data_IF_959897822080
#
_entry.id   IF_959897822080
#
_cell.length_a   1.000
_cell.length_b   1.000
_cell.length_c   1.000
_cell.angle_alpha   90.00
_cell.angle_beta   90.00
_cell.angle_gamma   90.00
#
_symmetry.space_group_name_H-M   'P 1'
#
loop_
_entity.id
_entity.type
_entity.pdbx_description
1 polymer ?
#
# COMPACT_ATOMS: atom_id res chain seq x y z
N UNK A 1 5.75 -26.89 1.65
CA UNK A 1 4.45 -26.86 2.57
C UNK A 1 3.63 -25.55 2.25
N UNK A 2 2.49 -25.97 2.67
CA UNK A 2 1.59 -25.06 2.36
C UNK A 2 1.18 -24.29 3.85
N UNK A 3 1.36 -23.09 3.63
CA UNK A 3 0.88 -21.70 5.02
C UNK A 3 0.12 -21.82 5.48
N UNK A 4 -0.09 -21.37 6.75
CA UNK A 4 -1.35 -22.01 7.60
C UNK A 4 -2.14 -20.13 7.73
N UNK A 5 -3.28 -19.68 7.03
CA UNK A 5 -3.08 -18.65 7.38
C UNK A 5 -4.45 -18.71 8.20
N UNK A 6 -5.37 -19.37 9.02
CA UNK A 6 -5.58 -19.94 10.06
C UNK A 6 -5.22 -19.79 11.53
N UNK A 7 -3.73 -19.75 11.28
CA UNK A 7 -3.17 -19.89 12.46
C UNK A 7 -3.16 -18.10 13.65
N UNK A 8 -4.23 -18.56 14.78
CA UNK A 8 -3.96 -17.48 15.35
C UNK A 8 -2.78 -17.19 16.49
N UNK A 9 -2.29 -15.79 16.03
CA UNK A 9 -1.51 -15.20 16.81
C UNK A 9 -1.63 -14.40 18.08
N UNK A 10 -1.79 -14.40 18.86
CA UNK A 10 -1.79 -13.31 20.00
C UNK A 10 -0.58 -12.35 19.96
N UNK A 11 -1.26 -11.03 19.04
CA UNK A 11 -0.29 -9.75 19.03
C UNK A 11 -0.65 -8.89 19.82
N UNK A 12 -1.51 -9.35 21.35
CA UNK A 12 -1.72 -8.42 22.43
C UNK A 12 -0.22 -8.13 23.59
N UNK A 13 0.63 -7.38 24.01
CA UNK A 13 1.40 -7.02 24.53
C UNK A 13 2.37 -7.42 24.00
N UNK A 14 2.53 -6.81 22.63
CA UNK A 14 4.12 -7.24 21.84
C UNK A 14 4.49 -5.96 21.14
N UNK A 15 3.64 -5.10 21.62
CA UNK A 15 4.05 -3.60 20.60
C UNK A 15 3.37 -3.28 19.66
N UNK A 16 2.52 -4.10 19.16
CA UNK A 16 1.66 -3.96 18.07
C UNK A 16 0.55 -3.00 17.99
N UNK A 17 0.98 -2.00 17.30
CA UNK A 17 0.38 -0.71 16.80
C UNK A 17 -1.49 -1.30 16.25
N UNK A 18 -1.56 -2.23 15.83
CA UNK A 18 -2.97 -2.78 15.51
C UNK A 18 -3.78 -2.96 16.75
N UNK A 19 -2.77 -3.85 17.77
CA UNK A 19 -3.91 -4.59 18.34
C UNK A 19 -3.83 -4.13 20.14
N UNK A 20 -2.68 -3.14 20.30
CA UNK A 20 -2.12 -3.07 21.64
C UNK A 20 -2.69 -1.30 21.19
N UNK A 21 -2.63 -0.84 20.58
CA UNK A 21 -3.07 1.06 20.13
C UNK A 21 -4.37 0.65 19.78
N UNK A 22 -4.42 0.37 17.90
CA UNK A 22 -5.53 0.53 17.89
C UNK A 22 -7.21 -0.24 18.04
N UNK A 23 -6.67 -1.96 18.71
CA UNK A 23 -7.40 -2.49 19.33
C UNK A 23 -7.61 -2.19 20.39
N UNK A 24 -6.91 -1.42 21.08
CA UNK A 24 -7.00 -0.94 22.98
C UNK A 24 -6.88 -2.21 24.18
N UNK A 25 -5.61 -2.80 23.39
CA UNK A 25 -5.08 -4.59 23.88
C UNK A 25 -6.23 -4.98 23.84
N UNK A 26 -6.79 -5.30 22.61
CA UNK A 26 -8.06 -6.69 22.58
C UNK A 26 -9.48 -5.91 22.86
N UNK A 27 -9.50 -4.90 23.31
CA UNK A 27 -11.34 -4.46 23.73
C UNK A 27 -11.49 -4.63 22.16
N UNK A 28 -11.27 -3.92 21.38
CA UNK A 28 -11.96 -3.73 20.25
C UNK A 28 -10.92 -4.97 19.07
N UNK A 29 -11.50 -5.75 18.10
CA UNK A 29 -11.52 -6.30 17.09
C UNK A 29 -10.44 -4.99 16.16
N UNK A 30 -9.11 -5.13 15.88
CA UNK A 30 -8.76 -4.28 15.31
C UNK A 30 -8.56 -4.84 13.40
N UNK A 31 -9.33 -3.73 12.45
CA UNK A 31 -9.57 -3.93 10.88
C UNK A 31 -9.15 -2.85 10.27
N UNK A 32 -8.57 -1.67 10.85
CA UNK A 32 -8.32 -0.63 10.60
C UNK A 32 -6.41 -0.63 9.81
N UNK A 33 -5.96 -0.61 10.54
CA UNK A 33 -4.07 -0.48 10.10
C UNK A 33 -4.52 -1.33 9.11
N UNK A 34 -2.96 -1.48 7.99
CA UNK A 34 -3.05 -1.91 7.01
C UNK A 34 -1.90 -2.79 7.17
N UNK A 35 -1.75 -4.04 8.24
CA UNK A 35 -0.90 -4.94 8.26
C UNK A 35 -2.22 -6.12 8.17
N UNK A 36 -1.47 -7.78 7.94
CA UNK A 36 -1.95 -8.77 7.87
C UNK A 36 -1.53 -9.27 9.57
N UNK A 37 -2.36 -10.05 9.87
CA UNK A 37 -2.44 -10.99 11.52
C UNK A 37 -1.93 -12.55 11.09
N UNK A 38 -1.22 -12.94 10.18
CA UNK A 38 -0.08 -13.81 9.44
C UNK A 38 1.05 -13.71 9.65
N UNK A 39 1.30 -15.16 10.29
CA UNK A 39 3.08 -15.59 10.70
C UNK A 39 3.44 -15.34 9.06
N UNK A 40 4.64 -14.43 8.94
CA UNK A 40 5.94 -14.34 8.00
C UNK A 40 6.15 -15.59 7.50
N UNK A 41 6.91 -15.80 6.34
CA UNK A 41 7.31 -17.37 5.50
C UNK A 41 7.90 -17.74 6.35
N UNK A 42 8.27 -19.30 7.05
CA UNK A 42 9.61 -19.87 7.34
C UNK A 42 10.88 -19.29 7.35
N UNK A 43 10.73 -19.32 6.17
CA UNK A 43 12.11 -18.87 5.31
C UNK A 43 12.71 -17.91 5.77
N UNK A 44 11.62 -16.83 5.74
CA UNK A 44 11.98 -14.93 6.26
C UNK A 44 12.33 -15.39 7.59
N UNK A 45 11.37 -15.90 8.35
CA UNK A 45 11.96 -16.19 9.71
C UNK A 45 13.30 -16.51 10.16
N UNK A 46 13.46 -17.74 9.34
CA UNK A 46 14.39 -18.80 9.73
C UNK A 46 16.08 -17.63 9.23
N UNK A 47 16.16 -16.89 8.16
CA UNK A 47 16.83 -16.41 7.29
C UNK A 47 17.27 -15.18 8.57
N UNK A 48 16.14 -14.52 9.19
CA UNK A 48 16.47 -13.59 10.45
C UNK A 48 17.35 -14.24 11.54
N UNK A 49 16.72 -15.02 12.49
CA UNK A 49 17.27 -15.98 13.36
C UNK A 49 18.04 -16.34 13.21
N UNK A 50 19.20 -16.57 12.29
CA UNK A 50 20.29 -17.16 11.14
C UNK A 50 21.29 -16.35 12.08
N UNK A 51 20.88 -14.63 11.63
CA UNK A 51 21.10 -13.33 11.61
C UNK A 51 21.45 -13.02 13.06
N UNK A 52 20.13 -13.18 13.82
CA UNK A 52 19.77 -12.83 15.34
C UNK A 52 21.21 -14.12 16.04
N UNK A 53 21.20 -14.96 15.64
CA UNK A 53 22.27 -16.27 16.49
C UNK A 53 23.03 -15.92 16.25
N UNK A 54 24.06 -15.29 15.11
CA UNK A 54 25.18 -14.77 15.61
C UNK A 54 25.74 -14.19 16.61
N UNK A 55 24.72 -13.35 17.03
CA UNK A 55 25.02 -12.45 18.11
C UNK A 55 25.82 -10.85 18.52
N UNK A 56 26.04 -11.38 16.87
CA UNK A 56 26.74 -9.61 16.52
C UNK A 56 26.49 -9.28 15.77
N UNK A 57 26.04 -7.31 15.81
CA UNK A 57 25.34 -6.74 15.31
C UNK A 57 26.43 -5.11 15.03
N UNK A 58 27.05 -5.03 14.60
CA UNK A 58 28.41 -4.45 14.08
C UNK A 58 28.00 -3.75 12.08
N UNK A 59 28.41 -2.94 12.02
CA UNK A 59 28.36 -2.59 10.74
C UNK A 59 28.44 -3.26 9.76
N UNK A 60 27.67 -3.74 9.15
CA UNK A 60 27.19 -4.81 7.60
C UNK A 60 27.59 -4.02 6.48
N UNK A 61 28.16 -4.81 5.34
CA UNK A 61 28.25 -4.40 4.29
C UNK A 61 27.04 -4.97 3.36
N UNK A 62 26.29 -3.52 2.88
CA UNK A 62 25.41 -3.69 2.33
C UNK A 62 25.22 -4.95 1.00
N UNK A 63 24.41 -6.18 0.90
CA UNK A 63 25.06 -7.04 0.40
C UNK A 63 24.33 -6.82 -1.53
N UNK A 64 24.80 -5.83 -1.94
CA UNK A 64 23.96 -5.34 -3.34
C UNK A 64 23.73 -6.43 -4.58
N UNK A 65 24.64 -7.11 -4.87
CA UNK A 65 24.24 -8.22 -5.23
C UNK A 65 22.75 -8.92 -5.16
N UNK A 66 23.12 -9.23 -4.35
CA UNK A 66 22.21 -10.19 -3.87
C UNK A 66 20.42 -9.47 -3.35
N UNK A 67 20.47 -8.57 -3.06
CA UNK A 67 19.29 -7.70 -2.80
C UNK A 67 19.06 -7.41 -4.37
N UNK A 68 20.20 -6.78 -5.47
CA UNK A 68 19.38 -6.29 -6.55
C UNK A 68 18.84 -7.57 -7.30
N UNK A 69 19.23 -8.82 -7.49
CA UNK A 69 19.15 -10.15 -8.03
C UNK A 69 17.56 -10.81 -7.73
N UNK A 70 17.70 -10.56 -6.03
CA UNK A 70 16.41 -10.60 -5.16
C UNK A 70 14.98 -10.06 -6.21
N UNK A 71 15.19 -8.43 -6.48
CA UNK A 71 14.38 -8.00 -6.80
C UNK A 71 14.19 -7.87 -8.37
N UNK A 72 15.26 -8.00 -9.22
CA UNK A 72 15.11 -8.48 -10.52
C UNK A 72 14.57 -9.68 -10.37
N UNK A 73 14.87 -10.87 -10.21
CA UNK A 73 13.97 -11.96 -10.12
C UNK A 73 12.32 -12.59 -10.04
N UNK A 74 11.98 -11.47 -8.77
CA UNK A 74 11.00 -10.92 -8.17
C UNK A 74 10.04 -10.29 -9.60
N UNK A 75 10.40 -9.44 -10.45
CA UNK A 75 9.99 -8.44 -11.05
C UNK A 75 9.64 -9.29 -12.65
N UNK A 76 11.01 -10.16 -13.02
CA UNK A 76 10.93 -11.09 -13.99
C UNK A 76 9.59 -12.21 -13.58
N UNK A 77 9.52 -13.27 -12.58
CA UNK A 77 8.63 -13.70 -12.14
C UNK A 77 7.62 -13.59 -12.21
N UNK A 78 6.80 -12.65 -10.74
CA UNK A 78 5.69 -12.33 -11.25
C UNK A 78 5.45 -11.35 -11.49
N UNK A 79 5.67 -10.08 -12.54
CA UNK A 79 5.53 -9.43 -13.35
C UNK A 79 5.89 -8.99 -14.99
N UNK A 80 6.72 -9.56 -15.53
CA UNK A 80 7.48 -10.14 -16.48
C UNK A 80 7.84 -8.84 -17.12
N UNK A 81 8.55 -8.45 -16.03
CA UNK A 81 9.47 -7.06 -16.52
C UNK A 81 11.36 -7.05 -15.92
N UNK A 82 11.60 -7.10 -16.94
CA UNK A 82 13.11 -7.11 -16.80
C UNK A 82 13.86 -5.60 -16.13
N UNK A 83 14.56 -5.66 -15.04
CA UNK A 83 15.17 -4.63 -14.67
C UNK A 83 16.76 -4.69 -14.41
N UNK A 84 17.13 -3.85 -14.68
CA UNK A 84 18.77 -3.63 -14.93
C UNK A 84 19.17 -3.34 -13.12
N UNK A 85 20.47 -3.87 -12.86
CA UNK A 85 21.15 -3.20 -11.54
C UNK A 85 21.10 -1.89 -10.74
N UNK A 86 21.35 -1.02 -12.00
CA UNK A 86 22.29 0.03 -12.04
C UNK A 86 20.79 1.25 -11.73
N UNK A 87 19.27 0.15 -12.10
CA UNK A 87 18.18 1.25 -11.90
C UNK A 87 17.19 0.70 -10.69
N UNK A 88 18.07 0.12 -9.80
CA UNK A 88 17.60 0.03 -8.40
C UNK A 88 18.28 0.71 -7.37
N UNK A 89 17.98 1.59 -6.20
CA UNK A 89 18.21 1.82 -4.95
C UNK A 89 17.38 1.22 -3.82
N UNK A 90 18.23 0.69 -2.88
CA UNK A 90 17.50 0.90 -1.10
C UNK A 90 17.15 1.87 -0.51
N UNK A 91 15.93 1.60 -0.19
CA UNK A 91 15.50 2.92 0.53
C UNK A 91 14.85 2.51 2.47
N UNK A 92 15.39 2.99 3.15
CA UNK A 92 14.38 2.99 4.52
C UNK A 92 13.28 3.09 4.61
N UNK A 93 12.47 2.24 4.03
CA UNK A 93 10.92 2.29 3.65
C UNK A 93 10.22 3.12 2.83
N UNK A 94 8.98 2.92 2.80
CA UNK A 94 8.47 3.49 1.36
C UNK A 94 8.18 5.64 2.00
N UNK A 95 7.29 5.56 2.75
CA UNK A 95 7.15 6.46 3.27
C UNK A 95 7.89 7.86 4.10
N UNK A 96 8.40 6.68 5.22
CA UNK A 96 10.02 7.25 5.99
C UNK A 96 11.09 7.25 5.25
N UNK A 97 11.21 6.90 4.06
CA UNK A 97 12.90 6.76 3.13
C UNK A 97 12.23 7.03 1.91
N UNK A 98 12.14 6.38 1.08
CA UNK A 98 11.67 6.57 -0.47
C UNK A 98 11.18 7.85 -0.56
N UNK A 99 9.47 8.08 -0.28
CA UNK A 99 9.14 9.14 -0.66
C UNK A 99 9.72 10.68 -0.52
N UNK A 100 9.91 10.50 0.93
CA UNK A 100 10.76 11.98 1.33
C UNK A 100 12.25 12.25 0.38
N UNK A 101 12.76 11.24 0.29
CA UNK A 101 13.82 11.35 -0.83
C UNK A 101 13.57 11.60 -1.71
N UNK A 102 12.76 11.27 -2.90
CA UNK A 102 11.87 11.74 -3.87
C UNK A 102 11.90 13.12 -3.87
N UNK A 103 10.71 13.50 -3.16
CA UNK A 103 10.34 14.98 -2.74
C UNK A 103 11.78 16.28 -2.01
N UNK A 104 12.63 15.97 -1.71
CA UNK A 104 13.97 16.20 -1.41
C UNK A 104 14.64 16.68 -3.12
N UNK A 105 14.68 15.39 -3.84
CA UNK A 105 15.35 14.84 -5.20
C UNK A 105 15.13 16.00 -5.92
N UNK A 106 13.55 15.99 -5.92
CA UNK A 106 13.03 16.58 -7.31
C UNK A 106 12.11 17.42 -7.19
N UNK A 107 11.73 18.30 -5.98
CA UNK A 107 11.20 19.48 -5.66
C UNK A 107 12.22 20.55 -4.72
N UNK A 108 11.23 21.73 -4.66
CA UNK A 108 11.82 22.55 -4.00
C UNK A 108 10.78 23.04 -2.69
N UNK A 109 11.29 23.85 -1.85
CA UNK A 109 9.95 24.50 -0.95
C UNK A 109 8.84 25.20 -1.56
N UNK A 110 7.74 24.39 -1.03
CA UNK A 110 6.92 25.33 -2.12
C UNK A 110 6.00 24.68 -3.29
N UNK A 111 6.89 23.83 -3.73
CA UNK A 111 6.37 22.98 -5.06
C UNK A 111 5.19 22.71 -4.78
N UNK A 112 4.73 21.75 -5.78
CA UNK A 112 2.94 21.21 -5.55
C UNK A 112 3.25 19.55 -6.04
N UNK A 113 2.42 18.89 -5.77
CA UNK A 113 2.59 17.52 -5.60
C UNK A 113 1.53 17.23 -5.68
N UNK A 114 0.60 16.38 -6.84
CA UNK A 114 -0.11 16.30 -7.36
C UNK A 114 -0.84 14.71 -6.62
N UNK A 115 -1.94 14.53 -6.49
CA UNK A 115 -2.49 13.20 -5.49
C UNK A 115 -3.84 12.98 -6.00
N UNK A 116 -4.51 11.94 -6.12
CA UNK A 116 -5.83 11.55 -6.43
C UNK A 116 -6.67 10.63 -5.09
N UNK A 117 -7.17 11.66 -4.24
CA UNK A 117 -8.29 11.26 -3.22
C UNK A 117 -9.68 10.75 -3.96
N UNK A 118 -10.17 9.65 -2.83
CA UNK A 118 -9.57 9.32 -2.03
C UNK A 118 -8.25 8.10 -2.12
N UNK A 119 -6.85 8.69 -1.61
CA UNK A 119 -5.80 7.89 -1.48
C UNK A 119 -5.08 7.94 -0.19
N UNK A 120 -4.35 7.15 -0.05
CA UNK A 120 -3.49 6.82 1.30
C UNK A 120 -3.46 8.36 1.78
N UNK A 121 -3.89 8.51 3.23
CA UNK A 121 -3.66 9.43 4.13
C UNK A 121 -2.43 9.88 4.49
N UNK A 122 -1.33 9.41 4.48
CA UNK A 122 0.10 9.93 4.58
C UNK A 122 1.09 10.35 3.53
N UNK A 123 0.28 9.86 2.54
CA UNK A 123 0.89 11.22 1.13
C UNK A 123 0.74 12.42 1.19
N UNK A 124 -0.37 12.67 1.38
CA UNK A 124 -0.63 14.08 2.02
C UNK A 124 0.47 14.74 2.86
N UNK A 125 -0.25 14.45 4.17
CA UNK A 125 1.00 14.32 5.24
C UNK A 125 2.46 14.47 5.52
N UNK A 126 3.30 13.59 4.34
CA UNK A 126 4.86 13.93 3.81
C UNK A 126 4.90 14.41 3.31
N UNK A 127 4.04 14.98 2.19
CA UNK A 127 4.16 16.17 1.51
C UNK A 127 4.32 17.37 2.19
N UNK A 128 3.18 17.76 2.79
CA UNK A 128 2.83 18.91 4.02
C UNK A 128 4.35 19.22 4.87
N UNK A 129 4.85 17.70 5.93
CA UNK A 129 5.76 18.02 6.67
C UNK A 129 7.31 17.92 5.82
N UNK A 130 6.96 18.23 4.64
CA UNK A 130 8.08 18.16 3.68
C UNK A 130 8.52 19.82 3.36
N UNK A 131 7.23 20.72 3.67
CA UNK A 131 7.30 22.01 3.27
C UNK A 131 6.65 22.35 1.61
N UNK A 132 6.38 20.95 1.05
CA UNK A 132 5.51 20.99 -0.27
C UNK A 132 4.03 20.81 -0.46
N UNK A 133 3.38 20.97 -1.17
CA UNK A 133 1.62 21.53 -1.44
C UNK A 133 1.15 20.35 -2.58
N UNK A 134 0.66 19.51 -1.37
CA UNK A 134 -0.51 18.57 -2.17
C UNK A 134 -1.26 18.98 -2.68
N UNK A 135 -1.82 18.63 -4.23
CA UNK A 135 -2.99 18.58 -5.08
C UNK A 135 -3.67 18.09 -5.48
N UNK A 136 -5.05 18.12 -4.80
CA UNK A 136 -6.59 17.22 -5.01
C UNK A 136 -6.49 17.21 -6.54
N UNK A 137 -6.36 15.68 -7.30
CA UNK A 137 -7.33 15.64 -8.32
C UNK A 137 -7.96 14.31 -7.87
N UNK A 138 -9.40 15.32 -7.75
CA UNK A 138 -10.33 13.86 -6.77
C UNK A 138 -10.59 12.81 -7.87
N UNK A 139 -10.86 11.63 -7.48
CA UNK A 139 -11.42 10.40 -8.01
C UNK A 139 -12.66 10.97 -8.42
N UNK A 140 -13.32 10.51 -9.27
CA UNK A 140 -14.44 10.42 -9.42
C UNK A 140 -15.62 8.96 -9.38
N UNK A 141 -16.16 9.12 -8.37
CA UNK A 141 -17.60 7.53 -7.89
C UNK A 141 -18.45 7.92 -9.25
N UNK A 142 -18.27 6.81 -9.98
CA UNK A 142 -19.94 6.46 -10.82
C UNK A 142 -20.11 5.46 -11.20
N UNK A 143 -21.19 5.14 -11.26
CA UNK A 143 -21.68 3.52 -11.69
C UNK A 143 -20.71 2.44 -10.31
N UNK A 144 -20.83 2.67 -9.33
CA UNK A 144 -19.97 1.80 -8.50
C UNK A 144 -18.53 1.70 -8.40
N UNK A 145 -17.78 2.65 -9.49
CA UNK A 145 -15.78 2.81 -9.37
C UNK A 145 -15.52 4.06 -9.49
N UNK A 146 -14.48 4.05 -9.05
CA UNK A 146 -13.52 5.14 -8.90
C UNK A 146 -12.85 5.24 -10.47
N UNK A 147 -13.18 6.55 -10.99
CA UNK A 147 -12.47 6.97 -12.42
C UNK A 147 -11.40 8.04 -12.28
N UNK A 148 -10.55 8.26 -13.37
CA UNK A 148 -9.47 9.57 -12.93
C UNK A 148 -10.39 10.44 -13.53
N UNK A 149 -10.44 12.17 -13.10
CA UNK A 149 -11.06 12.73 -13.91
C UNK A 149 -9.36 13.80 -14.44
N UNK A 150 -9.37 12.86 -16.10
CA UNK A 150 -8.49 13.53 -16.60
C UNK A 150 -8.25 15.00 -17.02
N UNK A 151 -9.52 15.75 -17.25
CA UNK A 151 -9.83 17.20 -17.41
C UNK A 151 -8.83 17.82 -16.54
N UNK A 152 -9.44 17.87 -15.39
CA UNK A 152 -8.96 18.31 -13.92
C UNK A 152 -7.59 17.75 -14.07
N UNK A 153 -7.15 16.70 -13.96
CA UNK A 153 -5.62 16.03 -14.13
C UNK A 153 -4.91 17.47 -14.81
N UNK A 154 -4.90 17.46 -16.34
CA UNK A 154 -4.71 17.90 -16.96
C UNK A 154 -4.08 19.57 -16.67
N UNK A 155 -5.79 20.48 -16.52
CA UNK A 155 -5.12 21.42 -15.72
C UNK A 155 -4.12 21.49 -14.61
N UNK A 156 -4.42 21.19 -13.89
CA UNK A 156 -2.87 20.95 -12.89
C UNK A 156 -1.88 20.36 -13.04
N UNK A 157 -1.67 19.90 -13.92
CA UNK A 157 -0.31 19.27 -14.39
C UNK A 157 0.08 20.52 -15.26
N UNK A 158 -0.47 21.25 -15.53
CA UNK A 158 0.07 22.86 -16.65
C UNK A 158 0.52 23.88 -15.53
N UNK A 159 -0.20 23.53 -14.64
CA UNK A 159 0.81 24.52 -13.54
C UNK A 159 2.66 24.61 -12.94
N UNK A 160 2.41 25.61 -13.70
CA UNK A 160 4.20 26.46 -13.22
C UNK A 160 5.00 25.15 -12.40
N UNK A 161 4.44 24.97 -11.27
CA UNK A 161 4.87 24.63 -9.68
C UNK A 161 5.17 23.39 -9.47
N UNK A 162 3.46 22.53 -10.35
CA UNK A 162 3.82 20.91 -10.13
C UNK A 162 4.84 20.77 -10.87
N UNK A 163 5.44 19.37 -10.13
CA UNK A 163 6.53 18.89 -10.21
C UNK A 163 6.54 17.32 -10.23
N UNK A 164 5.57 16.65 -9.31
CA UNK A 164 5.11 15.37 -9.17
C UNK A 164 4.03 14.96 -9.48
N UNK A 165 3.54 14.04 -9.68
CA UNK A 165 2.10 13.39 -9.78
C UNK A 165 2.72 11.79 -9.05
N UNK A 166 1.92 11.74 -7.91
CA UNK A 166 2.23 10.61 -6.50
C UNK A 166 0.90 9.74 -7.00
N UNK A 167 1.05 8.60 -7.80
CA UNK A 167 0.10 7.90 -7.92
C UNK A 167 0.21 6.44 -6.67
N UNK A 168 -1.10 6.08 -6.91
CA UNK A 168 -0.83 4.85 -5.94
C UNK A 168 -1.47 3.60 -6.81
N UNK A 169 -0.85 2.78 -7.31
CA UNK A 169 -1.14 1.30 -8.31
C UNK A 169 -0.51 0.02 -8.03
N UNK A 170 -1.76 -0.67 -7.32
CA UNK A 170 -3.33 -0.17 -7.16
C UNK A 170 -3.57 0.74 -6.03
N UNK A 171 -4.51 1.14 -6.00
CA UNK A 171 -5.31 2.56 -5.44
C UNK A 171 -5.83 1.58 -4.18
N UNK A 172 -5.42 2.07 -3.35
CA UNK A 172 -5.57 2.39 -1.71
C UNK A 172 -6.39 3.73 -1.34
N UNK A 173 -7.58 3.57 -0.75
CA UNK A 173 -8.18 2.34 -0.45
C UNK A 173 -9.18 1.93 -0.90
N UNK A 174 -9.25 2.68 -2.58
CA UNK A 174 -10.60 2.05 -3.26
C UNK A 174 -10.36 0.94 -3.91
N UNK A 175 -9.61 0.05 -3.80
CA UNK A 175 -8.94 -1.19 -4.72
C UNK A 175 -9.20 -1.74 -5.37
N UNK A 176 -8.57 -0.96 -6.68
CA UNK A 176 -8.37 -0.60 -8.18
C UNK A 176 -7.22 -1.05 -8.53
N UNK A 177 -6.94 -1.44 -9.54
CA UNK A 177 -6.13 -1.41 -10.35
C UNK A 177 -6.61 -0.64 -11.90
N UNK A 178 -5.56 0.15 -12.12
CA UNK A 178 -5.15 0.85 -13.28
C UNK A 178 -5.03 0.93 -14.77
N UNK A 179 -5.90 0.80 -15.54
CA UNK A 179 -5.90 -0.03 -16.61
C UNK A 179 -4.68 0.41 -17.25
N UNK A 180 -3.95 0.19 -18.53
CA UNK A 180 -2.84 0.22 -19.65
C UNK A 180 -3.21 1.71 -19.86
N UNK A 181 -4.22 1.86 -20.80
CA UNK A 181 -4.61 3.01 -20.89
C UNK A 181 -5.09 4.30 -20.40
N UNK A 182 -5.13 4.09 -18.89
CA UNK A 182 -5.64 5.01 -18.23
C UNK A 182 -3.98 5.61 -17.79
N UNK A 183 -3.09 4.66 -17.59
CA UNK A 183 -1.61 4.79 -16.97
C UNK A 183 -0.69 5.65 -18.13
N UNK A 184 -1.25 5.25 -19.63
CA UNK A 184 -0.22 5.56 -20.78
C UNK A 184 -0.79 6.98 -20.75
N UNK A 185 -2.10 7.60 -20.49
CA UNK A 185 -2.94 8.97 -20.53
C UNK A 185 -1.87 9.96 -19.04
N UNK A 186 -2.11 9.66 -18.40
CA UNK A 186 -1.05 9.94 -16.96
C UNK A 186 0.17 10.40 -17.68
N UNK A 187 0.66 9.44 -17.94
CA UNK A 187 2.25 9.03 -18.58
C UNK A 187 2.08 10.51 -19.68
N UNK A 188 1.73 10.31 -20.81
CA UNK A 188 1.86 11.64 -21.81
C UNK A 188 1.35 13.31 -21.23
N UNK A 189 0.32 12.92 -20.08
CA UNK A 189 0.54 14.13 -19.65
C UNK A 189 1.14 14.40 -19.19
N UNK A 190 2.01 13.59 -17.86
CA UNK A 190 2.98 14.14 -17.11
C UNK A 190 4.35 14.33 -18.07
N UNK A 191 4.04 13.94 -19.53
CA UNK A 191 5.22 14.28 -20.12
C UNK A 191 5.57 15.26 -21.12
N UNK A 192 4.13 15.71 -21.48
CA UNK A 192 3.96 17.19 -21.64
C UNK A 192 4.50 18.09 -20.84
N UNK A 193 4.13 17.98 -19.48
CA UNK A 193 4.32 18.57 -18.53
C UNK A 193 5.60 19.00 -17.80
N UNK A 194 6.42 17.90 -17.91
CA UNK A 194 7.86 17.99 -17.53
C UNK A 194 7.41 17.68 -15.80
N UNK A 195 6.32 17.04 -15.44
CA UNK A 195 5.88 16.35 -14.02
C UNK A 195 6.53 14.68 -14.29
N UNK A 196 7.30 14.64 -12.95
CA UNK A 196 7.75 13.47 -12.38
C UNK A 196 6.39 12.23 -12.22
N UNK A 197 6.39 11.22 -12.34
CA UNK A 197 5.41 10.13 -11.69
C UNK A 197 6.26 9.59 -10.83
N UNK A 198 5.73 9.53 -9.78
CA UNK A 198 6.35 8.79 -8.59
C UNK A 198 5.09 7.58 -8.28
N UNK A 199 5.83 6.36 -8.87
CA UNK A 199 4.22 4.89 -8.40
C UNK A 199 4.67 4.47 -7.63
N UNK A 200 3.61 4.48 -6.16
CA UNK A 200 3.66 3.31 -5.24
C UNK A 200 3.00 1.87 -5.35
N UNK A 201 3.81 0.89 -5.38
CA UNK A 201 3.59 -0.31 -6.11
C UNK A 201 3.14 -1.16 -4.80
N UNK A 202 3.19 -0.83 -3.73
CA UNK A 202 3.41 -1.65 -2.34
C UNK A 202 2.45 -3.17 -2.39
N UNK A 203 1.26 -2.61 -3.38
CA UNK A 203 0.03 -3.50 -3.53
C UNK A 203 -0.04 -4.68 -4.51
N UNK A 204 1.14 -4.28 -5.32
CA UNK A 204 1.17 -4.82 -6.71
C UNK A 204 1.18 -6.51 -6.91
N UNK A 205 1.46 -7.65 -5.67
CA UNK A 205 1.34 -8.66 -5.84
C UNK A 205 -0.02 -9.26 -4.93
N UNK A 206 -0.69 -8.09 -4.84
CA UNK A 206 -2.39 -9.05 -3.98
C UNK A 206 -3.06 -8.28 -5.26
N UNK A 207 -3.03 -9.13 -6.17
CA UNK A 207 -4.59 -9.28 -7.73
C UNK A 207 -5.25 -10.62 -7.71
N UNK A 208 -6.40 -9.85 -7.25
CA UNK A 208 -7.58 -10.47 -7.30
C UNK A 208 -8.66 -10.93 -8.47
N UNK A 209 -8.69 -9.66 -9.27
CA UNK A 209 -9.54 -9.54 -10.11
C UNK A 209 -9.15 -10.34 -11.67
N UNK A 210 -9.85 -10.14 -12.73
CA UNK A 210 -9.74 -10.65 -14.06
C UNK A 210 -8.50 -9.63 -14.31
N UNK A 211 -8.12 -8.51 -14.06
CA UNK A 211 -7.62 -6.80 -14.64
C UNK A 211 -6.08 -7.84 -14.49
N UNK A 212 -5.00 -7.35 -15.12
CA UNK A 212 -3.68 -7.80 -14.95
C UNK A 212 -3.11 -6.53 -14.36
N UNK A 213 -2.30 -6.52 -13.23
CA UNK A 213 -1.63 -5.44 -12.97
C UNK A 213 -0.62 -4.91 -13.84
N UNK A 214 -0.63 -3.49 -13.74
CA UNK A 214 0.70 -2.75 -15.01
C UNK A 214 1.53 -2.12 -14.11
N UNK A 215 2.72 -2.21 -13.95
CA UNK A 215 3.66 -1.27 -13.62
C UNK A 215 3.97 -0.20 -14.66
N UNK A 216 3.75 0.93 -14.02
CA UNK A 216 4.32 2.25 -14.78
C UNK A 216 5.77 1.39 -15.22
N UNK A 217 6.77 0.75 -15.02
CA UNK A 217 7.86 0.36 -15.48
C UNK A 217 7.37 0.01 -17.17
N UNK A 218 5.91 -0.97 -17.71
CA UNK A 218 5.70 -1.16 -18.30
C UNK A 218 5.30 -0.10 -19.47
N UNK A 219 4.85 1.00 -18.95
CA UNK A 219 4.61 2.32 -19.53
C UNK A 219 5.43 3.17 -20.40
N UNK A 220 6.60 2.95 -19.65
CA UNK A 220 7.67 3.28 -20.01
C UNK A 220 8.89 2.88 -20.69
N UNK A 221 8.72 2.90 -22.29
CA UNK A 221 9.63 2.40 -23.01
C UNK A 221 11.42 2.47 -23.38
N UNK A 222 11.55 4.01 -22.44
CA UNK A 222 13.17 4.51 -22.61
C UNK A 222 13.63 5.22 -21.62
N UNK A 223 15.02 5.40 -22.16
CA UNK A 223 16.01 5.42 -21.00
C UNK A 223 15.53 7.50 -20.27
N UNK A 224 14.99 8.03 -21.06
CA UNK A 224 14.59 9.80 -20.59
C UNK A 224 13.48 9.69 -19.74
N UNK A 225 12.77 8.91 -19.08
CA UNK A 225 12.06 8.52 -17.85
C UNK A 225 11.98 9.72 -16.75
N UNK A 226 10.02 10.52 -16.77
CA UNK A 226 10.31 11.13 -15.95
C UNK A 226 9.15 9.92 -14.63
N UNK A 227 9.43 8.46 -14.81
CA UNK A 227 8.90 7.87 -13.87
C UNK A 227 9.76 7.13 -12.97
N UNK A 228 9.40 7.10 -11.65
CA UNK A 228 9.90 6.55 -10.59
C UNK A 228 9.03 5.11 -9.68
N UNK A 229 9.17 3.82 -9.97
CA UNK A 229 8.44 3.09 -9.00
C UNK A 229 9.36 3.22 -7.45
N UNK A 230 8.73 2.62 -6.82
CA UNK A 230 8.47 2.60 -5.01
C UNK A 230 8.04 1.48 -4.57
N UNK A 231 8.98 0.26 -4.27
CA UNK A 231 7.99 -0.52 -3.95
C UNK A 231 8.33 -1.81 -2.89
N UNK A 232 8.02 -2.33 -1.87
CA UNK A 232 8.25 -3.17 -0.67
C UNK A 232 7.64 -4.52 -0.30
N UNK A 233 8.45 -5.45 0.26
CA UNK A 233 7.72 -6.81 0.55
C UNK A 233 6.87 -6.46 1.65
N UNK A 234 6.80 -5.56 2.37
CA UNK A 234 5.85 -4.92 3.81
C UNK A 234 4.55 -5.56 3.73
N UNK A 235 3.37 -5.14 3.05
CA UNK A 235 2.24 -5.67 2.77
C UNK A 235 2.22 -7.03 1.99
N UNK A 236 2.72 -7.57 1.38
CA UNK A 236 2.97 -8.96 0.69
C UNK A 236 2.90 -9.82 1.81
N UNK A 237 4.49 -9.66 2.66
CA UNK A 237 5.01 -10.63 3.19
C UNK A 237 4.71 -10.55 4.79
N UNK A 238 4.40 -9.00 5.72
CA UNK A 238 3.93 -8.76 6.63
C UNK A 238 5.38 -8.35 7.53
N UNK A 239 5.72 -7.62 6.73
CA UNK A 239 7.23 -6.98 7.25
C UNK A 239 7.52 -5.58 7.50
N UNK A 240 6.45 -4.85 7.66
CA UNK A 240 6.37 -3.14 7.75
C UNK A 240 7.07 -2.66 8.56
N UNK A 241 7.58 -3.28 9.61
CA UNK A 241 8.48 -3.27 10.97
C UNK A 241 9.99 -3.20 10.56
N UNK A 242 10.53 -3.86 9.50
CA UNK A 242 11.88 -3.97 8.91
C UNK A 242 12.75 -2.87 8.62
N UNK A 243 11.85 -1.36 8.20
CA UNK A 243 11.82 -0.58 7.10
C UNK A 243 12.27 -0.48 6.43
N UNK A 244 12.65 -1.91 4.91
CA UNK A 244 13.14 -2.03 3.66
C UNK A 244 12.47 -1.85 2.43
N UNK A 245 12.83 -0.77 1.53
CA UNK A 245 12.20 -1.20 0.58
C UNK A 245 12.78 -0.52 -0.51
N UNK A 246 12.73 -0.16 -1.68
CA UNK A 246 13.40 0.11 -2.81
C UNK A 246 12.57 0.94 -3.99
N UNK A 247 13.30 1.50 -4.34
CA UNK A 247 13.20 1.59 -5.70
C UNK A 247 13.41 1.82 -7.07
N UNK A 248 12.98 1.59 -7.98
CA UNK A 248 13.27 1.71 -9.60
C UNK A 248 12.88 2.47 -10.60
N UNK A 249 14.30 3.18 -10.88
CA UNK A 249 14.59 4.84 -11.48
C UNK A 249 14.96 4.23 -12.83
N UNK A 250 14.87 3.82 -13.99
CA UNK A 250 15.16 3.61 -15.73
C UNK A 250 16.15 5.21 -15.75
N UNK A 251 15.71 5.84 -15.59
CA UNK A 251 16.11 7.65 -16.14
C UNK A 251 17.91 7.56 -14.78
N UNK A 252 18.70 7.90 -15.57
CA UNK A 252 19.93 7.83 -15.27
C UNK A 252 20.15 9.21 -14.60
N UNK A 253 19.36 10.21 -15.18
CA UNK A 253 19.55 11.40 -14.57
C UNK A 253 18.82 11.41 -12.56
N UNK A 254 17.79 11.00 -12.87
CA UNK A 254 16.52 11.05 -11.82
C UNK A 254 17.10 9.72 -10.79
N UNK A 255 17.83 8.85 -11.24
CA UNK A 255 18.24 7.80 -10.30
C UNK A 255 19.49 8.45 -9.77
N UNK A 256 20.16 9.47 -10.42
CA UNK A 256 21.60 10.04 -9.69
C UNK A 256 21.28 11.12 -8.75
N UNK A 257 19.85 11.81 -8.85
CA UNK A 257 19.81 12.67 -8.02
C UNK A 257 18.98 11.71 -6.52
N UNK A 258 18.83 10.97 -7.01
CA UNK A 258 18.65 10.21 -5.60
C UNK A 258 19.24 9.57 -5.27
N UNK A 259 19.93 9.24 -5.49
CA UNK A 259 21.00 8.55 -4.59
C UNK A 259 21.87 9.24 -4.05
N UNK A 260 22.49 10.92 -4.93
CA UNK A 260 22.91 11.94 -4.32
C UNK A 260 22.26 12.49 -2.98
N UNK A 261 20.62 12.51 -2.54
CA UNK A 261 20.33 12.58 -1.59
C UNK A 261 20.41 11.19 -0.68
N UNK A 262 20.55 10.14 -1.14
CA UNK A 262 21.00 8.85 0.09
C UNK A 262 22.67 8.81 0.40
N UNK A 263 23.59 9.09 -0.45
CA UNK A 263 24.53 9.62 -0.02
C UNK A 263 24.80 10.78 1.10
N UNK A 264 23.99 11.72 0.94
CA UNK A 264 24.17 13.10 1.63
C UNK A 264 23.55 12.99 3.04
N UNK A 265 22.65 12.29 3.03
CA UNK A 265 21.94 11.75 4.47
C UNK A 265 22.92 10.69 4.97
N UNK A 266 23.34 9.99 4.47
CA UNK A 266 24.21 9.00 5.06
C UNK A 266 23.83 7.46 5.63
N UNK A 267 22.59 7.62 4.85
CA UNK A 267 21.53 6.12 5.86
C UNK A 267 22.31 4.96 5.41
N UNK A 268 22.08 4.22 6.28
CA UNK A 268 22.94 3.21 6.95
C UNK A 268 21.39 1.84 6.11
N UNK A 269 21.84 0.58 6.29
CA UNK A 269 20.60 -0.14 5.91
C UNK A 269 20.06 -0.74 7.19
N UNK A 270 18.94 -1.55 7.04
CA UNK A 270 18.04 -2.49 8.23
C UNK A 270 18.76 -3.64 7.84
N UNK A 271 20.15 -4.39 8.29
CA UNK A 271 20.87 -5.60 8.21
C UNK A 271 19.75 -7.20 7.80
N UNK A 272 18.48 -6.51 9.12
CA UNK A 272 17.41 -7.49 9.50
C UNK A 272 16.54 -7.40 8.27
N UNK A 273 16.31 -6.31 7.59
CA UNK A 273 15.15 -6.12 6.86
C UNK A 273 15.86 -6.10 5.53
N UNK A 274 16.81 -5.97 5.21
CA UNK A 274 17.62 -6.39 3.80
C UNK A 274 17.30 -7.99 3.23
N UNK A 275 17.99 -8.76 4.55
CA UNK A 275 18.14 -10.43 4.54
C UNK A 275 16.73 -10.60 4.63
N UNK A 276 15.72 -10.18 5.05
CA UNK A 276 14.25 -9.97 5.37
C UNK A 276 13.46 -9.93 3.78
N UNK A 277 13.94 -8.68 2.81
CA UNK A 277 13.12 -8.73 1.53
C UNK A 277 14.04 -9.72 0.59
N UNK A 278 15.53 -10.39 1.29
CA UNK A 278 16.00 -10.96 -0.20
C UNK A 278 15.31 -12.18 -0.08
N UNK A 279 15.42 -12.91 1.12
CA UNK A 279 14.60 -13.99 1.45
C UNK A 279 13.14 -14.66 0.96
N UNK A 280 12.72 -13.06 0.88
CA UNK A 280 10.98 -13.42 0.76
C UNK A 280 11.00 -13.25 -0.68
N UNK A 281 12.14 -12.69 -1.10
CA UNK A 281 11.41 -12.34 -3.14
C UNK A 281 12.60 -13.95 -3.74
N UNK A 282 13.36 -14.66 -2.96
CA UNK A 282 14.14 -15.32 -3.86
C UNK A 282 13.39 -16.50 -2.94
N UNK A 283 12.61 -16.85 -2.30
CA UNK A 283 12.15 -18.54 -2.08
C UNK A 283 11.00 -18.10 -1.32
N UNK A 284 10.22 -17.29 -1.16
CA UNK A 284 8.44 -17.43 -0.91
C UNK A 284 7.35 -16.86 -2.31
N UNK A 285 7.81 -17.45 -2.98
CA UNK A 285 6.89 -17.23 -4.66
C UNK A 285 5.44 -18.22 -4.06
N UNK A 286 5.67 -19.05 -3.33
CA UNK A 286 4.70 -20.10 -2.96
C UNK A 286 3.69 -19.52 -1.97
N UNK A 287 4.03 -18.65 -1.13
CA UNK A 287 3.57 -17.47 0.02
C UNK A 287 2.01 -16.75 -0.67
N UNK A 288 2.57 -16.51 -1.92
CA UNK A 288 2.08 -15.31 -2.38
C UNK A 288 0.30 -15.71 -3.29
N UNK A 289 1.02 -16.61 -3.39
CA UNK A 289 -0.17 -17.23 -3.71
C UNK A 289 -1.14 -17.98 -3.60
N UNK A 290 -0.92 -18.45 -2.40
CA UNK A 290 -1.49 -18.99 -1.34
C UNK A 290 -2.16 -18.04 -0.46
N UNK A 291 -1.53 -17.01 -0.29
CA UNK A 291 -2.00 -15.80 0.70
C UNK A 291 -3.31 -15.17 -0.65
N UNK A 292 -3.42 -14.96 -1.68
CA UNK A 292 -4.16 -14.62 -2.60
C UNK A 292 -5.61 -15.51 -2.59
N UNK A 293 -5.10 -16.30 -2.81
CA UNK A 293 -6.21 -17.41 -2.07
C UNK A 293 -6.94 -17.27 -1.32
N UNK A 294 -6.43 -16.96 0.14
CA UNK A 294 -6.63 -17.30 1.67
C UNK A 294 -7.49 -15.69 1.14
N UNK A 295 -6.80 -14.39 0.92
CA UNK A 295 -7.54 -13.30 0.98
C UNK A 295 -9.09 -13.74 -0.54
N UNK A 296 -9.14 -13.90 -1.42
CA UNK A 296 -9.83 -13.68 -2.17
C UNK A 296 -10.97 -14.77 -1.59
N UNK A 297 -10.59 -15.80 -0.86
CA UNK A 297 -12.13 -16.42 0.06
C UNK A 297 -12.42 -15.47 1.14
N UNK A 298 -11.81 -15.05 1.58
CA UNK A 298 -11.67 -14.09 2.55
C UNK A 298 -13.06 -12.58 2.50
N UNK A 299 -12.26 -12.07 1.08
CA UNK A 299 -13.40 -11.09 0.37
C UNK A 299 -14.91 -11.85 -0.41
N UNK A 300 -14.57 -12.92 -0.57
CA UNK A 300 -16.28 -13.38 -1.29
C UNK A 300 -16.82 -13.62 0.32
N UNK A 301 -16.42 -14.12 1.33
CA UNK A 301 -17.22 -14.46 2.59
C UNK A 301 -17.69 -12.90 3.01
N UNK A 302 -16.74 -12.12 3.09
CA UNK A 302 -16.99 -10.76 3.63
C UNK A 302 -18.13 -9.92 2.97
N UNK A 303 -18.04 -10.14 1.75
CA UNK A 303 -19.14 -9.79 0.35
C UNK A 303 -20.41 -10.23 0.86
N UNK A 304 -20.73 -11.45 0.65
CA UNK A 304 -21.82 -12.67 0.79
C UNK A 304 -22.36 -11.66 2.08
N UNK A 305 -21.60 -11.89 3.21
CA UNK A 305 -21.96 -11.74 4.83
C UNK A 305 -22.63 -10.74 4.89
N UNK A 306 -21.83 -9.37 3.84
CA UNK A 306 -22.48 -8.26 4.18
C UNK A 306 -24.05 -7.76 3.44
N UNK A 307 -23.76 -8.45 1.80
CA UNK A 307 -25.41 -8.02 1.00
C UNK A 307 -26.21 -8.74 2.03
N UNK A 308 -26.11 -10.13 2.45
CA UNK A 308 -27.21 -10.72 3.09
C UNK A 308 -27.79 -10.45 4.37
N UNK A 309 -26.52 -9.44 5.42
CA UNK A 309 -27.11 -9.05 6.40
C UNK A 309 -26.76 -8.04 7.07
N UNK A 310 -26.10 -7.24 6.49
CA UNK A 310 -25.76 -5.49 6.02
C UNK A 310 -26.44 -4.73 5.02
N UNK A 311 -27.68 -5.09 4.60
CA UNK A 311 -28.09 -4.47 3.08
C UNK A 311 -27.76 -2.60 2.81
N UNK A 312 -27.58 -2.26 4.10
CA UNK A 312 -27.36 -0.41 3.92
C UNK A 312 -25.65 -0.43 4.00
N UNK A 313 -24.93 -1.63 3.96
CA UNK A 313 -23.05 -1.23 3.67
C UNK A 313 -23.24 -1.95 2.00
N UNK A 314 -22.78 -1.04 1.45
CA UNK A 314 -21.89 -1.46 0.24
C UNK A 314 -20.80 -1.46 0.14
N UNK A 315 -20.31 -2.71 -0.60
CA UNK A 315 -18.75 -2.70 -1.22
C UNK A 315 -18.86 -3.66 -2.68
N UNK A 316 -17.46 -2.79 -3.53
CA UNK A 316 -17.40 -3.37 -4.34
C UNK A 316 -16.30 -4.40 -4.39
N UNK A 317 -16.36 -5.62 -5.52
CA UNK A 317 -15.28 -6.29 -5.01
C UNK A 317 -13.97 -5.74 -5.21
N UNK A 318 -13.02 -6.38 -4.67
CA UNK A 318 -11.58 -5.19 -5.04
C UNK A 318 -11.47 -6.18 -6.15
N UNK A 319 -9.67 -5.22 -6.62
CA UNK A 319 -9.52 -5.63 -7.54
C UNK A 319 -8.25 -6.24 -7.01
N UNK A 320 -7.68 -5.47 -5.95
CA UNK A 320 -6.19 -5.79 -4.88
C UNK A 320 -6.31 -5.49 -3.61
N UNK A 321 -5.13 -5.84 -2.95
CA UNK A 321 -5.00 -5.49 -1.83
C UNK A 321 -6.30 -6.74 -1.07
N UNK A 322 -6.10 -6.22 0.61
CA UNK A 322 -6.77 -6.74 1.56
C UNK A 322 -7.68 -5.78 2.18
N UNK A 323 -7.86 -4.87 1.52
CA UNK A 323 -8.59 -3.84 2.11
C UNK A 323 -9.92 -3.44 1.26
N UNK A 324 -11.25 -3.75 2.19
CA UNK A 324 -12.57 -3.18 1.75
C UNK A 324 -12.54 -1.94 1.78
N UNK A 325 -13.34 -1.49 1.10
CA UNK A 325 -13.60 -0.02 0.97
C UNK A 325 -15.33 0.14 0.93
N UNK A 326 -15.73 0.02 2.22
CA UNK A 326 -17.58 0.25 2.56
C UNK A 326 -17.96 1.63 2.58
N UNK A 327 -18.85 1.52 1.74
CA UNK A 327 -19.93 2.47 1.39
C UNK A 327 -20.95 2.16 2.47
N UNK A 328 -21.39 3.55 3.21
CA UNK A 328 -22.26 3.18 4.83
C UNK A 328 -23.06 4.35 4.29
N UNK A 329 -23.72 5.13 3.51
CA UNK A 329 -24.01 6.22 2.69
C UNK A 329 -25.66 6.13 3.70
N UNK A 330 -26.35 4.51 3.20
CA UNK A 330 -27.18 4.42 3.98
C UNK A 330 -28.33 4.13 5.25
N UNK A 331 -26.96 4.64 6.15
CA UNK A 331 -26.89 4.27 7.22
C UNK A 331 -27.39 5.90 7.74
N UNK A 332 -27.14 6.52 6.68
CA UNK A 332 -27.56 8.38 7.13
C UNK A 332 -26.53 8.99 7.87
N UNK A 333 -25.29 8.54 8.61
CA UNK A 333 -24.30 8.74 9.66
C UNK A 333 -23.16 9.56 9.26
N UNK A 334 -22.77 10.79 10.05
CA UNK A 334 -21.65 11.17 9.42
C UNK A 334 -20.44 10.38 9.83
N UNK A 335 -19.24 10.90 9.57
CA UNK A 335 -17.93 10.05 9.59
C UNK A 335 -17.63 9.89 11.02
N UNK A 336 -18.38 10.51 11.96
CA UNK A 336 -18.00 10.67 13.81
C UNK A 336 -18.94 9.66 13.86
N UNK A 337 -20.10 9.59 13.72
CA UNK A 337 -21.18 8.70 13.51
C UNK A 337 -20.89 7.13 12.94
N UNK A 338 -20.30 7.01 12.09
CA UNK A 338 -20.03 5.83 11.53
C UNK A 338 -18.46 5.31 12.67
N UNK A 339 -17.88 6.01 12.84
CA UNK A 339 -16.65 5.89 13.85
C UNK A 339 -17.14 4.83 15.25
N UNK A 340 -18.47 6.47 15.51
CA UNK A 340 -19.01 5.70 16.76
C UNK A 340 -19.93 4.02 16.21
N UNK A 341 -20.78 3.94 15.74
CA UNK A 341 -21.53 2.41 15.13
C UNK A 341 -20.21 1.77 15.16
N UNK A 342 -19.31 1.57 14.91
CA UNK A 342 -18.61 0.42 14.40
C UNK A 342 -17.38 -0.09 15.72
N UNK A 343 -16.99 1.17 16.87
CA UNK A 343 -16.42 1.14 17.94
C UNK A 343 -18.00 0.30 19.02
N UNK A 344 -18.89 0.75 18.98
CA UNK A 344 -20.01 0.37 19.31
C UNK A 344 -20.27 -1.37 19.02
N UNK A 345 -19.82 -1.72 18.41
CA UNK A 345 -19.90 -2.96 17.46
C UNK A 345 -18.62 -4.01 18.01
N UNK A 346 -17.61 -3.26 18.83
CA UNK A 346 -16.43 -3.85 19.57
C UNK A 346 -15.62 -4.14 18.29
N UNK A 347 -15.85 -3.32 17.19
CA UNK A 347 -14.60 -3.13 15.83
C UNK A 347 -13.94 -1.82 15.65
N UNK A 348 -12.87 -1.83 15.25
CA UNK A 348 -12.57 -0.92 14.52
C UNK A 348 -11.98 -0.85 13.26
N UNK A 349 -12.36 0.21 12.49
CA UNK A 349 -12.03 0.37 10.95
C UNK A 349 -11.44 1.84 10.81
N UNK A 350 -10.96 2.45 10.11
CA UNK A 350 -10.74 3.33 9.40
C UNK A 350 -11.56 4.24 8.53
N UNK A 351 -11.57 5.42 9.15
CA UNK A 351 -12.59 6.39 8.64
C UNK A 351 -12.28 7.42 7.17
N UNK A 352 -13.37 7.09 6.32
CA UNK A 352 -13.29 7.34 4.99
C UNK A 352 -13.27 9.01 5.14
N UNK A 353 -13.14 9.72 5.93
CA UNK A 353 -12.97 11.42 5.84
C UNK A 353 -11.38 11.42 5.31
N UNK A 354 -10.34 10.07 6.26
CA UNK A 354 -9.07 10.24 6.31
C UNK A 354 -8.51 10.25 4.86
N UNK A 355 -8.85 9.71 3.77
CA UNK A 355 -8.46 9.41 2.62
C UNK A 355 -8.68 10.26 1.59
N UNK A 356 -9.89 11.29 2.14
CA UNK A 356 -10.76 12.72 0.84
C UNK A 356 -11.67 13.14 1.59
N UNK A 357 -12.09 14.54 1.30
CA UNK A 357 -12.63 15.43 2.04
C UNK A 357 -14.29 14.76 1.52
N UNK A 358 -14.73 13.85 0.44
CA UNK A 358 -15.84 14.15 -0.14
C UNK A 358 -15.91 12.23 0.52
N UNK A 359 -15.16 11.67 1.04
CA UNK A 359 -15.24 10.25 1.30
C UNK A 359 -15.83 10.12 3.09
N UNK A 360 -16.82 10.57 3.59
CA UNK A 360 -17.13 10.85 4.86
C UNK A 360 -17.66 9.69 5.37
N UNK A 361 -18.51 9.19 4.00
CA UNK A 361 -19.61 8.11 4.35
C UNK A 361 -18.98 6.90 4.38
N UNK A 362 -17.72 6.59 3.71
CA UNK A 362 -16.85 5.63 3.65
C UNK A 362 -16.64 4.71 5.25
N UNK A 363 -15.87 3.71 5.14
CA UNK A 363 -14.66 3.12 5.60
C UNK A 363 -14.14 2.21 4.85
N UNK A 364 -12.42 2.14 5.56
CA UNK A 364 -11.68 1.14 5.33
C UNK A 364 -11.76 -0.44 6.10
N UNK A 365 -11.64 -1.49 5.50
CA UNK A 365 -11.78 -2.56 6.58
C UNK A 365 -10.66 -3.52 6.31
N UNK A 366 -9.66 -3.87 6.71
CA UNK A 366 -8.83 -4.68 6.78
C UNK A 366 -8.96 -6.17 6.79
N UNK A 367 -9.14 -7.13 5.67
CA UNK A 367 -10.20 -8.28 5.72
C UNK A 367 -8.55 -9.63 5.46
N UNK A 368 -7.72 -8.75 6.17
CA UNK A 368 -5.75 -9.67 6.29
C UNK A 368 -5.47 -10.51 7.99
N UNK A 369 -6.97 -11.33 8.08
CA UNK A 369 -6.87 -11.84 9.60
C UNK A 369 -7.78 -13.17 9.62
N UNK A 370 -7.41 -14.23 10.27
CA UNK A 370 -7.95 -15.61 10.20
C UNK A 370 -9.58 -15.28 9.73
N UNK A 371 -9.89 -16.45 9.30
CA UNK A 371 -11.62 -16.28 9.09
C UNK A 371 -12.45 -16.08 10.34
N UNK A 372 -11.64 -16.69 11.36
CA UNK A 372 -12.95 -17.33 12.33
C UNK A 372 -12.53 -15.65 13.49
N UNK A 373 -11.78 -14.88 12.97
CA UNK A 373 -11.65 -13.52 13.63
C UNK A 373 -13.14 -12.49 13.21
N UNK A 374 -12.70 -12.85 11.64
CA UNK A 374 -13.19 -11.91 10.64
C UNK A 374 -14.62 -12.09 10.72
N UNK A 375 -15.12 -13.39 10.97
CA UNK A 375 -16.68 -13.59 11.15
C UNK A 375 -16.87 -13.23 12.17
N UNK A 376 -16.09 -13.26 13.39
CA UNK A 376 -16.60 -13.00 14.72
C UNK A 376 -16.57 -11.19 14.31
N UNK A 377 -16.59 -10.60 14.07
CA UNK A 377 -15.93 -8.87 13.76
C UNK A 377 -17.24 -8.98 12.90
N UNK A 378 -17.40 -9.31 11.61
CA UNK A 378 -18.70 -9.15 10.95
C UNK A 378 -19.96 -9.18 11.53
N UNK A 379 -19.94 -10.32 13.18
CA UNK A 379 -21.31 -10.79 13.17
C UNK A 379 -21.40 -9.86 14.38
N UNK A 380 -20.67 -9.47 15.23
CA UNK A 380 -20.39 -7.95 16.30
C UNK A 380 -21.05 -7.16 15.31
N UNK A 381 -20.54 -6.34 14.09
CA UNK A 381 -21.50 -5.46 13.18
C UNK A 381 -22.84 -5.68 12.89
N UNK A 382 -22.99 -6.69 13.02
CA UNK A 382 -24.63 -7.42 12.57
C UNK A 382 -25.06 -7.02 13.64
N UNK A 383 -24.90 -7.87 14.69
CA UNK A 383 -25.65 -7.25 16.63
C UNK A 383 -25.76 -6.07 16.43
N UNK A 384 -24.65 -5.16 16.50
CA UNK A 384 -25.18 -3.79 16.44
C UNK A 384 -25.68 -2.89 15.48
N UNK A 385 -25.95 -3.90 14.31
CA UNK A 385 -26.38 -2.95 13.19
C UNK A 385 -28.09 -2.95 13.64
N UNK A 386 -28.52 -4.29 13.99
CA UNK A 386 -29.93 -4.80 14.34
C UNK A 386 -30.20 -3.79 15.25
N UNK A 387 -29.57 -3.29 16.63
CA UNK A 387 -29.67 -2.73 17.64
C UNK A 387 -30.03 -1.29 17.45
N UNK A 388 -29.42 -0.82 16.45
CA UNK A 388 -29.33 0.36 16.11
C UNK A 388 -30.73 0.72 15.20
N UNK A 389 -31.33 -0.09 14.56
CA UNK A 389 -32.38 -0.47 13.63
C UNK A 389 -32.57 -0.14 12.25
N UNK A 390 -31.25 -0.65 11.75
CA UNK A 390 -31.00 -0.43 10.57
C UNK A 390 -31.55 -2.02 10.05
#
# INVERSE_FOLDING_TARGET
MTHNFDETINRIGTDSDKWDNEGKGGTLIPLGIADTDYRAPREVLDAVRKKVDLGVFGYGHFPHDRFTDAIKGWYGRHHKIDIREDEISYAPGLMTGALWMFLDAYTNPGDKVVIQPPVYATFKRVIENFNRKAIDNPLIFREGDYHIDFEDLEDKLKMPDVKILLVCNPANPVGRVWTKEEMQKMYDLCRENNVIIISDEIHSDMIHKRLPFHSFLEICEEEDQNVVVMNSPSKTFNLASFFSAYVIIKSKKLKKAFDDIYEKYHFDYNYLGVEALITAYSECDYYVNELNDYLRSNIDFSIEYINKHLPKLKVQYPDCSYLLWVDCEELGLNSEGLAGFFEGSGVRVNAGKSYGKDSGHFVRVNIACTRSLLERALKQIKANYKKNGF
#
